data_IF_381902882090
#
_entry.id   IF_381902882090
#
_cell.length_a   1.000
_cell.length_b   1.000
_cell.length_c   1.000
_cell.angle_alpha   90.00
_cell.angle_beta   90.00
_cell.angle_gamma   90.00
#
_symmetry.space_group_name_H-M   'P 1'
#
loop_
_entity.id
_entity.type
_entity.pdbx_description
1 polymer ?
#
# COMPACT_ATOMS: atom_id res chain seq x y z
N UNK A 1 -30.56 1.53 -44.75
CA UNK A 1 -29.91 0.98 -46.00
C UNK A 1 -29.19 2.01 -46.20
N UNK A 2 -27.51 1.74 -46.10
CA UNK A 2 -26.19 2.74 -46.47
C UNK A 2 -25.59 3.52 -45.57
N UNK A 3 -24.13 3.93 -45.76
CA UNK A 3 -23.30 2.64 -45.43
C UNK A 3 -21.67 3.45 -44.51
N UNK A 4 -21.37 1.90 -44.22
CA UNK A 4 -20.24 2.12 -43.80
C UNK A 4 -19.31 3.61 -44.33
N UNK A 5 -18.37 4.19 -43.66
CA UNK A 5 -17.11 4.85 -43.97
C UNK A 5 -15.75 3.96 -44.50
N UNK A 6 -14.99 4.35 -45.95
CA UNK A 6 -14.19 3.79 -46.60
C UNK A 6 -12.79 3.52 -46.10
N UNK A 7 -12.09 2.28 -45.87
CA UNK A 7 -10.82 2.73 -45.29
C UNK A 7 -9.44 3.02 -46.40
N UNK A 8 -8.31 3.59 -45.55
CA UNK A 8 -7.08 4.06 -46.07
C UNK A 8 -6.21 2.88 -47.01
N UNK A 9 -5.26 3.99 -47.77
CA UNK A 9 -5.19 2.83 -48.73
C UNK A 9 -3.60 2.70 -48.31
N UNK A 10 -3.01 1.43 -49.16
CA UNK A 10 -1.67 1.06 -48.63
C UNK A 10 -0.47 1.69 -49.31
N UNK A 11 0.07 1.21 -48.64
CA UNK A 11 2.28 1.07 -48.75
C UNK A 11 3.02 1.52 -50.30
N UNK A 12 4.16 1.45 -50.38
CA UNK A 12 4.71 0.78 -50.88
C UNK A 12 6.42 0.71 -50.78
N UNK A 13 6.60 -0.62 -51.11
CA UNK A 13 7.40 -1.56 -51.33
C UNK A 13 8.56 -1.00 -51.81
N UNK A 14 9.32 -0.47 -51.67
CA UNK A 14 11.07 -1.22 -52.97
C UNK A 14 12.05 -1.05 -52.20
N UNK A 15 13.07 -2.55 -52.24
CA UNK A 15 14.43 -2.44 -52.05
C UNK A 15 14.94 -2.56 -53.50
N UNK A 16 16.22 -3.03 -53.67
CA UNK A 16 17.28 -3.27 -53.31
C UNK A 16 18.81 -2.57 -53.88
N UNK A 17 19.94 -3.13 -53.92
CA UNK A 17 21.15 -3.52 -53.83
C UNK A 17 22.17 -2.62 -54.28
N UNK A 18 23.71 -3.00 -54.90
CA UNK A 18 24.57 -2.94 -53.26
C UNK A 18 26.27 -2.87 -53.62
N UNK A 19 27.30 -2.75 -52.86
CA UNK A 19 28.51 -2.41 -53.24
C UNK A 19 29.49 -3.64 -52.24
N UNK A 20 30.18 -4.78 -52.65
CA UNK A 20 30.69 -5.53 -51.90
C UNK A 20 32.54 -6.03 -52.04
N UNK A 21 32.94 -5.64 -51.23
CA UNK A 21 33.99 -6.31 -50.81
C UNK A 21 34.72 -6.19 -49.44
N UNK A 22 34.89 -7.29 -48.88
CA UNK A 22 36.20 -8.65 -48.53
C UNK A 22 37.07 -8.14 -48.36
N UNK A 23 37.47 -8.92 -46.98
CA UNK A 23 37.20 -10.05 -46.38
C UNK A 23 38.06 -10.30 -44.82
N UNK A 24 38.01 -11.51 -43.90
CA UNK A 24 38.91 -12.13 -42.93
C UNK A 24 39.43 -11.44 -41.79
N UNK A 25 39.12 -12.03 -40.70
CA UNK A 25 38.69 -12.99 -40.03
C UNK A 25 38.95 -12.98 -38.70
N UNK A 26 38.12 -14.08 -38.23
CA UNK A 26 38.01 -15.14 -36.54
C UNK A 26 38.33 -14.12 -35.51
N UNK A 27 37.39 -14.07 -34.51
CA UNK A 27 37.74 -14.63 -32.74
C UNK A 27 36.23 -14.73 -32.29
N UNK A 28 35.67 -16.15 -31.98
CA UNK A 28 34.50 -16.15 -30.60
C UNK A 28 34.78 -15.90 -29.43
N UNK A 29 34.59 -14.75 -28.59
CA UNK A 29 34.82 -14.26 -27.58
C UNK A 29 33.10 -15.05 -26.61
N UNK A 30 32.50 -15.48 -25.43
CA UNK A 30 31.77 -15.42 -25.08
C UNK A 30 31.54 -14.15 -24.16
N UNK A 31 30.43 -13.49 -24.97
CA UNK A 31 29.79 -12.80 -23.96
C UNK A 31 28.90 -13.04 -22.89
N UNK A 32 29.97 -12.51 -21.56
CA UNK A 32 29.22 -12.89 -20.42
C UNK A 32 28.05 -11.84 -20.41
N UNK A 33 27.16 -12.97 -20.04
CA UNK A 33 26.17 -12.44 -19.57
C UNK A 33 25.79 -11.12 -18.18
N UNK A 34 25.67 -10.67 -18.70
CA UNK A 34 25.31 -8.80 -18.01
C UNK A 34 23.79 -8.86 -17.26
N UNK A 35 24.05 -9.53 -16.12
CA UNK A 35 23.05 -9.81 -15.00
C UNK A 35 22.00 -8.48 -15.41
N UNK A 36 20.88 -9.05 -15.73
CA UNK A 36 19.58 -7.59 -15.71
C UNK A 36 19.58 -7.65 -13.95
N UNK A 37 20.03 -6.63 -13.28
CA UNK A 37 19.89 -5.93 -12.19
C UNK A 37 18.53 -5.61 -12.34
N UNK A 38 17.67 -6.12 -11.06
CA UNK A 38 15.88 -5.55 -11.17
C UNK A 38 15.78 -4.26 -11.12
N UNK A 39 14.80 -3.29 -11.27
CA UNK A 39 14.41 -1.84 -10.72
C UNK A 39 15.43 -1.98 -9.54
N UNK A 40 15.77 -1.09 -8.92
CA UNK A 40 15.69 -1.02 -7.20
C UNK A 40 14.62 -0.18 -7.04
N UNK A 41 13.55 -0.83 -6.32
CA UNK A 41 12.79 -0.38 -5.48
C UNK A 41 13.15 0.81 -4.76
N UNK A 42 12.84 2.05 -4.54
CA UNK A 42 13.15 3.31 -4.41
C UNK A 42 13.11 2.66 -2.85
N UNK A 43 14.45 3.96 -2.22
CA UNK A 43 14.48 3.92 -0.75
C UNK A 43 13.17 4.37 -0.11
N UNK A 44 12.46 3.67 0.63
CA UNK A 44 11.53 4.43 1.86
C UNK A 44 12.07 5.34 2.86
N UNK A 45 11.95 6.98 2.33
CA UNK A 45 12.58 7.56 3.32
C UNK A 45 12.66 7.53 4.37
N UNK A 46 13.57 7.67 5.12
CA UNK A 46 13.64 7.68 6.70
C UNK A 46 13.21 8.61 7.55
N UNK A 47 12.72 9.81 7.01
CA UNK A 47 12.00 10.78 7.19
C UNK A 47 10.68 10.35 7.58
N UNK A 48 10.48 10.92 8.78
CA UNK A 48 9.06 10.47 9.50
C UNK A 48 8.26 10.90 8.74
N UNK A 49 6.87 10.08 8.47
CA UNK A 49 6.04 10.38 7.51
C UNK A 49 5.34 11.43 8.19
N UNK A 50 5.27 11.78 9.63
CA UNK A 50 4.09 12.92 10.23
C UNK A 50 5.07 13.85 9.97
N UNK A 51 5.81 14.17 9.58
CA UNK A 51 7.20 15.71 9.76
C UNK A 51 6.35 16.46 8.73
N UNK A 52 6.00 16.59 7.77
CA UNK A 52 5.47 17.56 6.81
C UNK A 52 3.94 17.89 7.10
N UNK A 53 2.87 19.28 6.53
CA UNK A 53 1.67 19.69 6.62
C UNK A 53 1.47 18.13 5.79
N UNK A 54 -0.76 18.21 6.51
CA UNK A 54 -1.19 17.00 5.88
C UNK A 54 -1.31 17.79 3.62
N UNK A 55 -1.60 16.74 3.18
CA UNK A 55 -2.46 17.56 1.75
C UNK A 55 -3.78 16.67 1.92
N UNK A 56 -4.46 17.51 0.81
CA UNK A 56 -5.55 17.18 0.18
C UNK A 56 -5.47 15.35 -0.63
N UNK A 57 -4.47 15.54 -1.12
CA UNK A 57 -4.61 13.65 -2.29
C UNK A 57 -4.73 12.90 -1.80
N UNK A 58 -5.88 12.21 -2.21
CA UNK A 58 -6.83 11.12 -1.71
C UNK A 58 -5.42 10.12 -1.87
N UNK A 59 -5.43 9.44 -1.43
CA UNK A 59 -4.48 7.50 -1.05
C UNK A 59 -4.94 6.92 -2.20
N UNK A 60 -4.35 6.01 -3.23
CA UNK A 60 -4.61 5.41 -3.84
C UNK A 60 -4.87 3.96 -2.90
N UNK A 61 -5.95 2.67 -3.29
CA UNK A 61 -6.00 1.77 -2.41
C UNK A 61 -4.96 0.44 -3.05
N UNK A 62 -4.05 0.54 -3.77
CA UNK A 62 -3.37 -0.36 -4.50
C UNK A 62 -1.84 0.50 -4.29
N UNK A 63 -0.63 -0.11 -5.08
CA UNK A 63 0.17 0.12 -5.33
C UNK A 63 1.58 -0.42 -3.50
N UNK A 64 2.85 -0.19 -4.18
CA UNK A 64 3.91 -1.06 -3.54
C UNK A 64 3.83 -0.37 -1.73
N UNK A 65 3.73 0.93 -1.44
CA UNK A 65 3.39 0.88 -0.34
C UNK A 65 2.25 0.74 0.80
N UNK A 66 1.18 0.51 -0.38
CA UNK A 66 0.12 0.42 0.72
C UNK A 66 0.18 -1.62 0.47
N UNK A 67 0.48 -2.28 -0.24
CA UNK A 67 0.59 -3.53 -0.56
C UNK A 67 1.70 -3.77 0.65
N UNK A 68 2.84 -3.17 0.97
CA UNK A 68 3.93 -3.40 1.26
C UNK A 68 3.65 -3.18 3.33
N UNK A 69 2.64 -1.99 3.24
CA UNK A 69 1.81 -2.23 4.64
C UNK A 69 1.13 -3.02 5.28
N UNK A 70 -0.13 -3.79 3.74
CA UNK A 70 -0.69 -4.55 4.31
C UNK A 70 -0.01 -6.08 4.43
N UNK A 71 0.95 -5.67 3.71
CA UNK A 71 1.98 -7.37 4.20
C UNK A 71 2.32 -7.59 5.61
N UNK A 72 3.02 -6.04 5.78
CA UNK A 72 3.52 -6.03 7.59
C UNK A 72 2.61 -6.06 8.48
N UNK A 73 1.06 -5.12 8.46
CA UNK A 73 -0.15 -5.66 9.27
C UNK A 73 -0.55 -7.54 8.98
N UNK A 74 -0.26 -8.12 8.33
CA UNK A 74 -0.37 -9.68 8.35
C UNK A 74 0.90 -10.30 9.09
N UNK A 75 1.66 -10.03 8.78
CA UNK A 75 3.09 -10.49 9.39
C UNK A 75 3.38 -10.43 10.88
N UNK A 76 2.68 -9.03 11.01
CA UNK A 76 2.42 -8.73 12.62
C UNK A 76 1.50 -9.44 13.34
N UNK A 77 0.03 -10.14 12.64
CA UNK A 77 -0.55 -10.71 12.95
C UNK A 77 -0.25 -12.13 13.31
N UNK A 78 0.01 -12.41 12.16
CA UNK A 78 0.61 -14.20 12.19
C UNK A 78 1.90 -14.38 13.35
N UNK A 79 2.81 -13.18 13.58
CA UNK A 79 3.57 -13.24 14.38
C UNK A 79 3.35 -12.59 15.93
N UNK A 80 2.46 -12.79 16.11
CA UNK A 80 1.69 -11.98 17.68
C UNK A 80 2.68 -10.62 17.61
N UNK A 81 3.55 -9.55 17.05
CA UNK A 81 4.16 -8.93 16.55
C UNK A 81 3.84 -7.68 16.58
N UNK A 82 3.26 -6.40 17.21
CA UNK A 82 2.93 -5.38 16.88
C UNK A 82 3.86 -4.46 15.74
N UNK A 83 4.76 -4.32 16.45
CA UNK A 83 6.07 -3.64 15.87
C UNK A 83 6.48 -3.82 14.37
N UNK A 84 5.99 -4.51 13.89
CA UNK A 84 6.18 -5.53 12.54
C UNK A 84 5.32 -4.35 11.47
N UNK A 85 4.16 -3.63 12.28
CA UNK A 85 3.05 -2.73 11.49
C UNK A 85 3.36 -1.83 11.67
N UNK A 86 4.55 -1.14 12.51
CA UNK A 86 4.13 0.04 13.25
C UNK A 86 4.00 1.33 11.77
N UNK A 87 5.20 1.11 10.97
CA UNK A 87 5.08 1.82 9.84
C UNK A 87 3.88 2.18 9.26
N UNK A 88 3.01 1.05 9.41
CA UNK A 88 1.87 1.05 8.28
C UNK A 88 0.67 1.70 9.56
N UNK A 89 0.71 1.79 11.00
CA UNK A 89 -0.31 2.42 11.94
C UNK A 89 0.15 4.12 11.65
N UNK A 90 -0.87 4.96 12.09
CA UNK A 90 -0.87 6.36 11.69
C UNK A 90 0.41 6.96 12.15
N UNK A 91 0.64 7.59 11.91
CA UNK A 91 2.65 8.43 12.82
C UNK A 91 2.07 9.27 13.45
N UNK A 92 3.36 9.37 14.63
CA UNK A 92 2.68 10.56 16.04
C UNK A 92 2.94 11.31 15.14
N UNK A 93 3.86 12.11 14.39
CA UNK A 93 3.78 13.44 13.88
C UNK A 93 2.82 14.36 13.05
N UNK A 94 1.86 12.96 12.65
CA UNK A 94 1.13 13.60 11.67
C UNK A 94 -0.29 13.58 12.90
N UNK A 95 -0.31 12.55 13.89
CA UNK A 95 -1.42 13.29 14.91
C UNK A 95 -1.09 13.73 15.82
N UNK A 96 0.39 14.74 16.19
CA UNK A 96 0.44 15.56 16.23
C UNK A 96 0.19 17.22 15.93
N UNK A 97 0.09 16.53 14.30
CA UNK A 97 -0.38 18.24 13.73
C UNK A 97 -1.85 17.95 13.53
N UNK A 98 -2.55 16.80 13.25
CA UNK A 98 -4.19 16.35 12.85
C UNK A 98 -4.74 17.29 14.30
N UNK A 99 -4.42 16.61 15.83
CA UNK A 99 -5.01 16.84 16.61
C UNK A 99 -5.69 18.30 17.23
N UNK A 100 -6.53 18.69 17.81
CA UNK A 100 -6.72 19.51 18.86
C UNK A 100 -6.83 19.34 20.34
N UNK A 101 -6.29 18.48 20.53
CA UNK A 101 -6.11 18.13 22.19
C UNK A 101 -4.75 18.46 22.95
N UNK A 102 -5.17 18.36 24.40
CA UNK A 102 -3.90 18.39 25.35
C UNK A 102 -3.50 17.09 25.12
N UNK A 103 -1.74 17.35 25.30
CA UNK A 103 -0.53 16.28 25.23
C UNK A 103 -0.49 14.92 24.24
N UNK A 104 -1.51 15.19 22.66
CA UNK A 104 -1.66 14.49 21.58
C UNK A 104 -0.21 13.41 21.65
N UNK A 105 0.78 13.52 21.68
CA UNK A 105 1.84 12.62 22.19
C UNK A 105 1.52 11.37 22.87
N UNK A 106 0.98 11.83 24.35
CA UNK A 106 0.54 11.07 25.52
C UNK A 106 -0.81 10.22 24.77
N UNK A 107 -1.88 11.21 24.20
CA UNK A 107 -3.38 10.00 23.44
C UNK A 107 -2.71 9.06 22.81
N UNK A 108 -1.88 9.29 22.05
CA UNK A 108 -1.61 8.52 20.87
C UNK A 108 -0.65 7.62 21.28
N UNK A 109 -0.16 7.59 22.19
CA UNK A 109 0.80 6.03 22.27
C UNK A 109 0.02 5.10 23.52
N UNK A 110 -0.84 6.16 24.74
CA UNK A 110 -1.51 5.22 25.73
C UNK A 110 -2.71 5.11 24.88
N UNK A 111 -3.37 5.70 24.01
CA UNK A 111 -4.87 5.45 23.88
C UNK A 111 -4.89 4.68 22.75
N UNK A 112 -4.09 5.40 21.05
CA UNK A 112 -4.63 5.00 19.99
C UNK A 112 -3.67 4.08 20.00
N UNK A 113 -2.10 3.66 19.88
CA UNK A 113 -1.03 2.55 19.10
C UNK A 113 -1.68 1.65 20.28
N UNK A 114 -1.91 1.48 22.03
CA UNK A 114 -2.04 0.68 22.39
C UNK A 114 -3.42 -0.21 22.65
N UNK A 115 -4.30 0.76 21.79
CA UNK A 115 -5.28 -0.29 21.56
C UNK A 115 -4.80 -1.05 20.19
N UNK A 116 -4.08 -0.72 19.19
CA UNK A 116 -4.11 -1.08 17.74
C UNK A 116 -3.04 -2.35 18.73
N UNK A 117 -2.26 -2.26 19.19
CA UNK A 117 -1.49 -3.19 19.81
C UNK A 117 -2.07 -4.43 20.38
N UNK A 118 -3.18 -4.35 20.91
CA UNK A 118 -4.10 -5.11 21.41
C UNK A 118 -5.18 -5.68 20.26
N UNK A 119 -5.01 -4.73 19.46
CA UNK A 119 -6.64 -5.25 18.39
C UNK A 119 -5.38 -6.57 17.74
N UNK A 120 -3.93 -6.30 17.39
CA UNK A 120 -3.78 -7.41 16.91
C UNK A 120 -3.41 -8.55 17.30
N UNK A 121 -2.96 -8.21 19.24
CA UNK A 121 -3.01 -9.49 19.93
C UNK A 121 -4.83 -10.28 19.41
N UNK A 122 -5.54 -9.39 19.49
CA UNK A 122 -6.92 -10.15 19.63
C UNK A 122 -6.99 -11.15 18.11
N UNK A 123 -6.53 -10.71 16.96
CA UNK A 123 -6.74 -10.78 15.73
C UNK A 123 -5.74 -12.30 15.43
N UNK A 124 -4.55 -12.12 16.10
CA UNK A 124 -3.96 -13.40 16.35
C UNK A 124 -3.98 -14.27 16.98
N UNK A 125 -4.84 -14.36 17.92
CA UNK A 125 -5.83 -15.23 18.82
C UNK A 125 -6.89 -15.86 18.17
N UNK A 126 -7.38 -15.13 16.92
CA UNK A 126 -8.52 -15.61 16.61
C UNK A 126 -7.80 -16.25 15.78
N UNK A 127 -6.65 -16.42 14.79
CA UNK A 127 -6.15 -17.21 13.92
C UNK A 127 -5.85 -18.80 14.79
N UNK A 128 -5.46 -18.33 16.27
CA UNK A 128 -4.89 -19.58 16.69
C UNK A 128 -3.75 -20.49 16.06
N UNK A 129 -4.41 -21.49 16.14
CA UNK A 129 -3.28 -23.02 15.62
C UNK A 129 -3.00 -22.57 14.32
N UNK A 130 -4.23 -22.09 13.29
CA UNK A 130 -3.96 -21.86 11.49
C UNK A 130 -3.12 -20.55 11.73
N UNK A 131 -2.49 -20.06 12.39
CA UNK A 131 -1.64 -18.39 12.24
C UNK A 131 -0.61 -19.00 10.93
N UNK A 132 0.19 -20.12 11.12
CA UNK A 132 1.14 -20.70 10.13
C UNK A 132 0.89 -20.72 8.79
N UNK A 133 -0.87 -21.41 8.79
CA UNK A 133 -0.97 -21.95 7.32
C UNK A 133 -1.82 -20.80 6.76
N UNK A 134 -2.22 -19.57 7.46
CA UNK A 134 -3.10 -18.90 6.77
C UNK A 134 -2.78 -17.66 5.99
N UNK A 135 -2.61 -17.80 4.47
CA UNK A 135 -2.25 -16.94 3.26
C UNK A 135 -2.82 -14.93 3.57
N UNK A 136 -2.14 -14.36 3.59
CA UNK A 136 -2.47 -13.22 2.73
C UNK A 136 -2.99 -12.94 1.20
N UNK A 137 -4.32 -12.51 1.29
CA UNK A 137 -4.98 -12.44 -0.23
C UNK A 137 -4.69 -10.81 -0.47
N UNK A 138 -4.94 -10.10 0.56
CA UNK A 138 -4.36 -8.26 0.23
C UNK A 138 -5.27 -7.73 1.54
N UNK A 139 -5.60 -6.30 1.04
CA UNK A 139 -6.11 -5.40 2.52
C UNK A 139 -7.32 -5.03 1.02
N UNK A 140 -8.74 -5.14 1.24
CA UNK A 140 -9.59 -4.72 0.57
C UNK A 140 -10.28 -3.09 1.18
N UNK A 141 -10.08 -2.18 0.44
CA UNK A 141 -10.64 -0.87 0.75
C UNK A 141 -11.95 -0.96 0.13
N UNK A 142 -13.23 -0.85 0.60
CA UNK A 142 -14.56 -0.54 -0.30
C UNK A 142 -14.30 0.33 -1.06
N UNK A 143 -15.10 0.18 -2.71
CA UNK A 143 -15.04 0.50 -3.31
C UNK A 143 -15.84 2.27 -3.22
N UNK A 144 -15.57 3.55 -3.93
CA UNK A 144 -15.81 4.83 -3.28
C UNK A 144 -15.42 4.97 -2.36
N UNK A 145 -15.08 4.58 -1.55
CA UNK A 145 -14.21 4.81 0.00
C UNK A 145 -13.43 5.84 -0.23
N UNK A 146 -13.28 6.76 1.26
CA UNK A 146 -12.48 7.96 1.78
C UNK A 146 -13.57 9.13 1.23
N UNK A 147 -13.88 9.54 2.38
CA UNK A 147 -14.43 10.35 2.92
C UNK A 147 -13.45 11.56 3.75
N UNK A 148 -13.18 12.94 3.23
CA UNK A 148 -13.06 14.12 3.94
C UNK A 148 -13.93 14.53 5.19
N UNK A 149 -13.07 14.46 6.49
CA UNK A 149 -13.14 15.11 7.11
C UNK A 149 -12.52 16.62 7.16
N UNK A 150 -13.69 17.31 7.69
CA UNK A 150 -13.47 18.45 7.77
C UNK A 150 -11.98 18.71 8.86
N UNK A 151 -11.84 19.89 9.21
CA UNK A 151 -11.18 20.69 10.37
C UNK A 151 -12.54 21.24 11.03
N UNK A 152 -11.91 20.73 12.89
CA UNK A 152 -12.91 20.50 13.70
C UNK A 152 -14.30 19.66 14.20
N UNK A 153 -13.86 18.38 12.61
CA UNK A 153 -14.54 17.48 13.24
C UNK A 153 -13.76 16.61 13.78
N UNK A 154 -14.13 15.87 14.85
CA UNK A 154 -13.76 15.09 16.02
C UNK A 154 -12.25 15.84 16.83
N UNK A 155 -12.30 16.58 16.78
CA UNK A 155 -11.45 17.61 17.99
C UNK A 155 -10.25 17.15 17.01
N UNK A 156 -9.90 17.91 15.59
CA UNK A 156 -9.22 18.16 14.54
C UNK A 156 -8.82 19.67 14.25
N UNK A 157 -7.67 19.41 13.88
CA UNK A 157 -7.40 21.04 13.66
C UNK A 157 -7.08 21.10 11.50
N UNK A 158 -6.93 19.41 11.43
CA UNK A 158 -6.50 19.25 9.66
C UNK A 158 -7.64 18.33 9.09
N UNK A 159 -8.21 18.56 8.20
CA UNK A 159 -8.96 16.91 7.85
C UNK A 159 -7.90 16.34 7.21
N UNK A 160 -8.50 15.06 6.82
CA UNK A 160 -8.09 14.31 6.07
C UNK A 160 -9.15 13.49 5.56
N UNK A 161 -8.47 12.25 4.61
CA UNK A 161 -9.71 11.06 4.39
C UNK A 161 -9.87 10.24 5.38
N UNK A 162 -10.93 9.72 5.49
CA UNK A 162 -10.96 8.46 6.28
C UNK A 162 -11.82 7.41 5.38
N UNK A 163 -11.78 6.11 5.82
CA UNK A 163 -12.03 5.17 5.53
C UNK A 163 -12.51 4.18 6.37
N UNK A 164 -13.75 3.46 6.19
CA UNK A 164 -14.29 2.43 7.33
C UNK A 164 -14.59 1.57 6.76
N UNK A 165 -14.61 -0.02 7.43
CA UNK A 165 -14.90 -1.30 6.95
C UNK A 165 -13.64 -1.74 5.76
N UNK A 166 -12.67 -1.45 5.81
CA UNK A 166 -11.65 -2.26 4.79
C UNK A 166 -10.97 -3.25 5.24
N UNK A 167 -10.90 -4.27 5.12
CA UNK A 167 -10.81 -5.73 5.00
C UNK A 167 -9.83 -6.45 4.70
N UNK A 168 -8.83 -7.29 5.57
CA UNK A 168 -7.79 -7.76 5.41
C UNK A 168 -7.64 -9.30 5.12
N UNK A 169 -8.22 -9.75 4.07
CA UNK A 169 -8.28 -10.91 3.20
C UNK A 169 -7.60 -11.70 3.29
N UNK A 170 -7.20 -13.00 3.91
CA UNK A 170 -6.69 -14.33 3.82
C UNK A 170 -7.05 -15.71 3.71
N UNK A 171 -6.97 -16.42 3.57
CA UNK A 171 -7.33 -17.88 3.07
C UNK A 171 -6.58 -18.80 3.90
N UNK A 172 -7.34 -20.01 4.49
CA UNK A 172 -6.85 -20.71 5.39
C UNK A 172 -7.25 -21.83 4.60
N UNK A 173 -6.88 -22.87 4.09
CA UNK A 173 -7.12 -24.26 3.15
C UNK A 173 -8.03 -23.95 2.11
N UNK A 174 -7.55 -22.81 1.16
CA UNK A 174 -8.57 -22.24 -0.05
C UNK A 174 -10.03 -21.70 0.92
N UNK A 175 -10.03 -21.64 1.98
CA UNK A 175 -11.31 -20.76 2.66
C UNK A 175 -11.33 -19.22 2.31
N UNK A 176 -12.05 -18.51 2.04
CA UNK A 176 -11.52 -17.33 1.64
C UNK A 176 -12.27 -16.49 3.49
N UNK A 177 -11.47 -15.50 3.94
CA UNK A 177 -11.71 -15.11 5.27
C UNK A 177 -11.04 -13.92 5.30
N UNK A 178 -11.43 -13.10 6.46
CA UNK A 178 -11.26 -11.37 6.55
C UNK A 178 -11.02 -11.04 8.05
N UNK A 179 -9.96 -10.64 8.54
CA UNK A 179 -10.45 -9.68 9.38
C UNK A 179 -10.57 -7.88 8.88
N UNK A 180 -11.23 -7.45 10.18
CA UNK A 180 -11.52 -5.86 9.63
C UNK A 180 -11.13 -5.42 10.18
N UNK A 181 -10.35 -4.09 9.28
CA UNK A 181 -9.66 -2.82 9.56
C UNK A 181 -10.98 -1.65 9.95
N UNK A 182 -10.98 -1.74 11.05
CA UNK A 182 -12.13 -0.68 11.08
C UNK A 182 -11.82 0.37 10.59
N UNK A 183 -10.78 1.13 10.59
CA UNK A 183 -10.50 2.60 9.88
C UNK A 183 -8.94 3.07 9.44
N UNK A 184 -8.49 3.46 8.07
CA UNK A 184 -7.93 3.85 7.77
C UNK A 184 -8.17 5.78 7.63
N UNK A 185 -6.93 6.04 7.80
CA UNK A 185 -6.76 7.86 7.68
C UNK A 185 -5.79 8.26 6.47
N UNK A 186 -5.75 8.97 5.67
CA UNK A 186 -4.80 9.14 5.02
C UNK A 186 -3.86 10.14 5.51
N UNK A 187 -2.58 10.19 5.37
CA UNK A 187 -1.31 11.33 5.67
C UNK A 187 -1.19 11.55 4.03
N UNK A 188 -1.11 12.73 3.34
CA UNK A 188 -0.05 12.78 2.48
C UNK A 188 -0.06 12.09 1.38
N UNK A 189 -1.46 11.48 0.84
CA UNK A 189 -1.42 10.95 -0.30
C UNK A 189 -1.09 9.36 0.09
N UNK A 190 -1.18 8.37 1.45
CA UNK A 190 -1.20 7.61 1.76
C UNK A 190 -1.80 6.84 2.81
N UNK A 191 -2.41 5.88 3.39
CA UNK A 191 -3.58 5.27 3.52
C UNK A 191 -2.64 4.75 4.90
N UNK A 192 -2.92 4.82 6.22
CA UNK A 192 -2.57 4.06 8.17
C UNK A 192 -3.94 3.71 8.37
N UNK A 193 -3.48 2.74 8.94
CA UNK A 193 -4.27 2.07 10.20
C UNK A 193 -4.35 2.82 11.22
N UNK A 194 -5.82 2.82 12.07
CA UNK A 194 -5.63 3.78 13.27
C UNK A 194 -6.43 2.26 14.14
N UNK A 195 -7.46 1.38 13.46
CA UNK A 195 -8.21 0.77 14.56
C UNK A 195 -8.19 -0.37 13.43
N UNK A 196 -7.91 -1.89 13.86
CA UNK A 196 -8.63 -3.08 13.45
C UNK A 196 -9.64 -3.55 14.07
N UNK A 197 -10.36 -3.05 15.33
CA UNK A 197 -11.48 -3.39 16.24
C UNK A 197 -12.14 -1.80 16.52
N UNK A 198 -13.51 -2.37 16.46
CA UNK A 198 -14.71 -1.31 16.68
C UNK A 198 -13.94 -0.66 18.01
N UNK A 199 -13.92 1.01 18.50
CA UNK A 199 -14.05 1.49 19.66
C UNK A 199 -14.97 0.75 20.62
N UNK A 200 -13.68 0.62 21.46
CA UNK A 200 -13.69 0.07 23.12
C UNK A 200 -13.10 0.95 24.24
#
# INVERSE_FOLDING_TARGET
MAPLPPPPPSSPTTTPSPTTSSAVAVASGPESDAGQTPPGEPPASLDDPGALPQTRVRPAADGAAFEAGARALWDAIVNDQPERAAAFFFPLKAYEQVKAIPHPASDWRHRLFAAYVRDIHAAHRRLGAHAAEAKLVGLEVPSGGGRWVEPDEESNKLGYFRVYGAKLKYEIDGAARAIDVKSLISWRGEWYVVHLAGFK
#
